data_IF_261476205786
#
_entry.id   IF_261476205786
#
_cell.length_a   1.000
_cell.length_b   1.000
_cell.length_c   1.000
_cell.angle_alpha   90.00
_cell.angle_beta   90.00
_cell.angle_gamma   90.00
#
_symmetry.space_group_name_H-M   'P 1'
#
loop_
_entity.id
_entity.type
_entity.pdbx_description
1 polymer ?
#
# COMPACT_ATOMS: atom_id res chain seq x y z
N UNK A 1 36.25 -39.39 -7.20
CA UNK A 1 37.46 -38.27 -6.76
C UNK A 1 36.57 -37.03 -5.91
N UNK A 2 36.66 -37.00 -5.15
CA UNK A 2 36.12 -36.13 -4.07
C UNK A 2 35.14 -34.72 -4.39
N UNK A 3 33.92 -34.35 -3.70
CA UNK A 3 33.30 -33.23 -4.20
C UNK A 3 33.88 -32.59 -2.68
N UNK A 4 33.58 -31.46 -2.97
CA UNK A 4 34.15 -29.99 -2.16
C UNK A 4 33.52 -28.74 -1.90
N UNK A 5 32.97 -29.12 -0.55
CA UNK A 5 31.61 -27.92 -0.47
C UNK A 5 32.35 -27.37 0.74
N UNK A 6 32.16 -25.90 0.08
CA UNK A 6 32.84 -24.80 0.66
C UNK A 6 31.61 -23.98 1.51
N UNK A 7 31.73 -24.28 2.44
CA UNK A 7 30.35 -23.37 3.49
C UNK A 7 31.44 -22.16 3.84
N UNK A 8 31.22 -21.31 3.58
CA UNK A 8 31.18 -19.99 4.50
C UNK A 8 30.55 -19.36 5.50
N UNK A 9 30.17 -19.48 6.72
CA UNK A 9 29.52 -18.87 7.20
C UNK A 9 30.24 -17.40 7.73
N UNK A 10 29.86 -16.37 7.31
CA UNK A 10 30.37 -15.26 8.23
C UNK A 10 29.56 -14.50 8.80
N UNK A 11 29.83 -14.57 10.38
CA UNK A 11 28.34 -13.91 11.01
C UNK A 11 28.63 -12.46 11.25
N UNK A 12 28.24 -11.42 11.18
CA UNK A 12 27.85 -10.43 11.40
C UNK A 12 26.85 -10.20 12.48
N UNK A 13 27.48 -10.15 14.08
CA UNK A 13 27.27 -9.80 15.37
C UNK A 13 26.77 -8.26 15.35
N UNK A 14 26.21 -7.60 15.25
CA UNK A 14 25.47 -6.31 15.12
C UNK A 14 25.73 -5.40 16.96
N UNK A 15 26.79 -5.15 17.16
CA UNK A 15 26.51 -4.87 18.70
C UNK A 15 25.91 -3.53 18.42
N UNK A 16 25.06 -3.78 19.33
CA UNK A 16 23.55 -2.13 19.82
C UNK A 16 24.80 -1.71 21.00
N UNK A 17 25.64 -0.29 20.61
CA UNK A 17 26.41 -0.04 21.58
C UNK A 17 25.45 1.07 22.13
N UNK A 18 24.72 1.26 23.35
CA UNK A 18 24.37 1.76 23.95
C UNK A 18 25.58 3.27 24.16
N UNK A 19 25.03 4.39 23.55
CA UNK A 19 25.77 5.77 23.88
C UNK A 19 24.88 6.46 24.96
N UNK A 20 24.98 6.03 26.36
CA UNK A 20 24.24 6.84 27.61
C UNK A 20 25.38 8.16 27.55
N UNK A 21 24.28 9.31 26.90
CA UNK A 21 24.83 10.71 27.20
C UNK A 21 24.88 11.12 28.68
N UNK A 22 25.71 11.14 29.11
CA UNK A 22 25.92 11.90 30.17
C UNK A 22 27.10 13.21 30.39
N UNK A 23 25.94 14.24 30.08
CA UNK A 23 27.03 15.60 30.45
C UNK A 23 25.92 16.60 30.89
N UNK A 24 26.70 17.17 32.43
CA UNK A 24 26.18 17.81 33.43
C UNK A 24 25.86 19.12 33.36
N UNK A 25 24.61 19.71 33.23
CA UNK A 25 24.10 21.28 33.57
C UNK A 25 23.81 21.73 34.44
N UNK A 26 24.49 22.02 35.43
CA UNK A 26 23.99 22.83 37.13
C UNK A 26 22.81 23.47 36.91
N UNK A 27 21.55 23.14 37.86
CA UNK A 27 19.89 23.51 37.94
C UNK A 27 19.51 23.15 39.19
N UNK A 28 19.47 23.23 40.17
CA UNK A 28 19.00 22.33 41.87
C UNK A 28 17.36 23.07 41.27
N UNK A 29 16.59 21.90 40.90
CA UNK A 29 14.91 21.86 40.80
C UNK A 29 14.83 20.53 40.82
N UNK A 30 13.82 20.11 41.80
CA UNK A 30 13.29 18.49 42.03
C UNK A 30 12.60 18.78 40.70
N UNK A 31 12.74 17.97 40.09
CA UNK A 31 12.21 17.76 38.70
C UNK A 31 11.12 15.90 39.25
N UNK A 32 10.15 16.10 39.54
CA UNK A 32 8.96 15.22 40.28
C UNK A 32 9.44 14.20 38.38
N UNK A 33 9.65 13.09 38.77
CA UNK A 33 9.63 11.92 37.66
C UNK A 33 8.01 12.02 36.75
N UNK A 34 7.68 12.25 35.89
CA UNK A 34 6.67 12.22 35.03
C UNK A 34 6.20 10.83 35.03
N UNK A 35 5.34 10.47 35.39
CA UNK A 35 4.87 9.15 35.24
C UNK A 35 4.86 7.92 34.17
N UNK A 36 5.61 7.07 33.55
CA UNK A 36 5.23 6.42 32.76
C UNK A 36 4.32 6.30 32.10
N UNK A 37 3.40 6.85 31.36
CA UNK A 37 2.65 6.73 30.37
C UNK A 37 1.95 5.68 30.22
N UNK A 38 0.60 5.24 31.59
CA UNK A 38 -0.22 4.62 31.07
C UNK A 38 -0.86 4.27 30.32
N UNK A 39 -0.71 3.37 29.46
CA UNK A 39 -1.78 3.18 28.37
C UNK A 39 -3.41 2.50 29.19
N UNK A 40 -3.96 3.26 28.63
CA UNK A 40 -5.54 3.25 29.75
C UNK A 40 -5.95 2.31 28.96
N UNK A 41 -6.58 0.89 29.20
CA UNK A 41 -6.93 0.01 28.80
C UNK A 41 -8.23 0.78 27.72
N UNK A 42 -8.72 -0.06 26.46
CA UNK A 42 -10.19 0.56 26.10
C UNK A 42 -11.35 0.49 26.88
N UNK A 43 -11.64 -0.26 27.88
CA UNK A 43 -12.95 -0.32 28.37
C UNK A 43 -12.72 0.77 29.41
N UNK A 44 -11.39 1.45 29.81
CA UNK A 44 -11.44 2.49 30.45
C UNK A 44 -11.08 4.00 30.42
N UNK A 45 -11.19 3.65 28.98
CA UNK A 45 -11.29 5.71 28.32
C UNK A 45 -13.02 5.89 28.43
N UNK A 46 -13.04 6.61 28.93
CA UNK A 46 -14.23 7.69 28.63
C UNK A 46 -14.73 7.68 27.67
N UNK A 47 -16.41 7.07 27.41
CA UNK A 47 -17.47 7.12 26.25
C UNK A 47 -16.86 8.42 26.06
N UNK A 48 -17.24 9.20 24.94
CA UNK A 48 -17.10 10.46 23.79
C UNK A 48 -18.97 10.16 23.58
N UNK A 49 -19.16 10.90 24.34
CA UNK A 49 -20.93 11.38 24.29
C UNK A 49 -20.89 12.03 22.71
N UNK A 50 -21.21 11.51 22.03
CA UNK A 50 -21.26 12.39 20.62
C UNK A 50 -23.03 12.48 20.84
N UNK A 51 -23.37 13.75 21.24
CA UNK A 51 -24.53 14.55 21.05
C UNK A 51 -24.92 14.41 19.42
N UNK A 52 -25.82 13.44 18.60
CA UNK A 52 -25.81 13.26 17.73
C UNK A 52 -24.80 12.52 17.10
N UNK A 53 -25.35 11.83 15.48
CA UNK A 53 -24.72 10.83 15.33
C UNK A 53 -23.62 11.55 14.18
N UNK A 54 -22.23 11.68 14.75
CA UNK A 54 -21.34 12.59 13.57
C UNK A 54 -21.18 12.00 12.60
N UNK A 55 -21.82 10.94 12.13
CA UNK A 55 -21.77 10.15 10.74
C UNK A 55 -22.96 10.43 9.77
N UNK A 56 -23.96 11.21 10.39
CA UNK A 56 -25.33 11.48 10.09
C UNK A 56 -25.12 12.57 8.84
N UNK A 57 -24.33 13.22 9.38
CA UNK A 57 -24.01 14.18 8.17
C UNK A 57 -22.93 13.95 6.74
N UNK A 58 -22.64 12.38 6.38
CA UNK A 58 -21.97 11.82 5.79
C UNK A 58 -23.01 10.90 4.95
N UNK A 59 -23.85 10.67 5.11
CA UNK A 59 -24.56 9.90 4.57
C UNK A 59 -25.54 10.14 3.79
N UNK A 60 -25.80 11.85 3.35
CA UNK A 60 -26.19 12.50 2.50
C UNK A 60 -25.62 12.91 0.95
N UNK A 61 -26.46 12.07 0.08
CA UNK A 61 -26.08 12.30 -1.52
C UNK A 61 -24.78 11.41 -1.35
N UNK A 62 -24.63 10.54 -2.17
CA UNK A 62 -23.72 9.79 -3.25
C UNK A 62 -23.65 10.54 -4.28
N UNK A 63 -22.79 11.80 -4.50
CA UNK A 63 -22.77 12.48 -5.41
C UNK A 63 -21.39 12.08 -6.09
N UNK A 64 -21.10 11.08 -5.32
CA UNK A 64 -19.67 10.30 -5.69
C UNK A 64 -20.07 9.50 -7.48
N UNK A 65 -18.71 10.45 -8.61
CA UNK A 65 -18.85 9.85 -9.87
C UNK A 65 -18.91 8.66 -9.94
N UNK A 66 -19.16 8.38 -10.52
CA UNK A 66 -19.48 6.31 -11.34
C UNK A 66 -18.39 6.25 -11.32
N UNK A 67 -17.84 5.02 -11.02
CA UNK A 67 -16.12 4.59 -11.27
C UNK A 67 -16.65 3.99 -12.41
N UNK A 68 -15.33 4.29 -13.40
CA UNK A 68 -14.86 4.21 -14.38
C UNK A 68 -13.46 3.23 -14.50
N UNK A 69 -13.88 1.81 -14.98
CA UNK A 69 -12.88 1.02 -15.43
C UNK A 69 -11.79 1.67 -16.29
N UNK A 70 -10.86 1.48 -16.11
CA UNK A 70 -9.37 2.22 -17.14
C UNK A 70 -8.86 0.34 -17.66
N UNK A 71 -9.12 -0.31 -17.09
CA UNK A 71 -8.39 -1.83 -17.24
C UNK A 71 -8.52 -2.80 -16.47
N UNK A 72 -8.01 -3.89 -16.78
CA UNK A 72 -8.50 -5.19 -16.06
C UNK A 72 -7.05 -6.37 -16.24
N UNK A 73 -6.27 -6.42 -15.09
CA UNK A 73 -5.38 -8.20 -15.41
C UNK A 73 -6.23 -9.08 -14.55
N UNK A 74 -6.01 -10.36 -15.07
CA UNK A 74 -6.80 -11.51 -14.78
C UNK A 74 -4.95 -12.58 -14.80
N UNK A 75 -5.30 -13.16 -13.52
CA UNK A 75 -4.66 -14.02 -13.25
C UNK A 75 -5.52 -15.28 -13.26
N UNK A 76 -4.81 -17.07 -13.07
CA UNK A 76 -5.83 -18.22 -12.66
C UNK A 76 -6.42 -17.60 -11.03
N UNK A 77 -6.57 -16.90 -10.25
CA UNK A 77 -6.97 -16.94 -9.24
C UNK A 77 -7.43 -15.31 -8.87
N UNK A 78 -6.95 -14.43 -9.37
CA UNK A 78 -7.28 -13.24 -9.22
C UNK A 78 -7.39 -12.36 -10.30
N UNK A 79 -8.69 -11.16 -10.59
CA UNK A 79 -9.46 -10.78 -11.55
C UNK A 79 -8.67 -9.21 -10.97
N UNK A 80 -8.19 -8.14 -11.57
CA UNK A 80 -7.96 -7.00 -10.59
C UNK A 80 -8.51 -5.80 -11.65
N UNK A 81 -9.33 -5.08 -10.97
CA UNK A 81 -9.81 -3.89 -12.02
C UNK A 81 -9.69 -2.73 -11.46
N UNK A 82 -9.23 -1.85 -12.51
CA UNK A 82 -8.56 -0.36 -12.47
C UNK A 82 -9.27 0.32 -12.53
N UNK A 83 -9.46 1.52 -12.04
CA UNK A 83 -10.54 2.25 -12.27
C UNK A 83 -10.27 3.82 -11.75
N UNK A 84 -11.12 4.93 -12.48
CA UNK A 84 -11.07 5.97 -11.62
C UNK A 84 -12.31 6.42 -11.15
N UNK A 85 -12.43 7.67 -10.12
CA UNK A 85 -13.61 7.79 -9.44
C UNK A 85 -13.82 9.22 -9.50
N UNK A 86 -13.93 10.44 -9.95
CA UNK A 86 -13.58 11.68 -9.68
C UNK A 86 -11.79 12.12 -9.84
N UNK A 87 -11.52 12.60 -8.97
CA UNK A 87 -10.23 13.31 -8.70
C UNK A 87 -9.06 12.06 -7.50
N UNK A 88 -9.78 10.39 -7.87
CA UNK A 88 -9.56 9.45 -7.26
C UNK A 88 -9.12 8.03 -8.17
N UNK A 89 -8.24 7.32 -7.85
CA UNK A 89 -8.33 6.34 -8.30
C UNK A 89 -8.51 4.99 -7.32
N UNK A 90 -8.75 3.87 -8.09
CA UNK A 90 -9.20 2.40 -7.15
C UNK A 90 -8.48 1.12 -7.96
N UNK A 91 -8.60 0.25 -7.06
CA UNK A 91 -7.98 -0.65 -7.66
C UNK A 91 -8.89 -2.14 -6.74
N UNK A 92 -9.80 -2.46 -7.38
CA UNK A 92 -11.20 -3.59 -6.95
C UNK A 92 -10.09 -5.09 -7.29
N UNK A 93 -9.33 -5.90 -6.17
CA UNK A 93 -9.15 -7.63 -6.51
C UNK A 93 -10.83 -8.22 -6.22
N UNK A 94 -11.12 -8.89 -6.68
CA UNK A 94 -11.61 -10.44 -6.84
C UNK A 94 -11.18 -11.81 -7.06
N UNK A 95 -11.78 -12.64 -6.36
CA UNK A 95 -11.16 -14.06 -6.66
C UNK A 95 -12.02 -14.42 -8.25
N UNK A 96 -11.30 -14.91 -8.85
CA UNK A 96 -12.07 -15.15 -10.56
C UNK A 96 -12.80 -16.16 -10.48
N UNK A 97 -12.45 -17.17 -10.18
CA UNK A 97 -13.94 -18.19 -9.98
C UNK A 97 -14.88 -17.75 -9.15
N UNK A 98 -15.25 -16.96 -8.12
CA UNK A 98 -16.32 -16.81 -7.18
C UNK A 98 -16.95 -15.38 -7.48
N UNK A 99 -15.71 -14.39 -7.36
CA UNK A 99 -16.41 -13.09 -7.54
C UNK A 99 -17.65 -12.23 -7.14
N UNK A 100 -17.71 -13.14 -5.77
CA UNK A 100 -18.75 -12.66 -4.85
C UNK A 100 -18.64 -11.76 -3.80
N UNK A 101 -17.47 -11.37 -3.47
CA UNK A 101 -17.14 -10.21 -2.80
C UNK A 101 -15.11 -9.79 -3.16
N UNK A 102 -15.25 -8.59 -2.80
CA UNK A 102 -14.33 -8.13 -3.48
C UNK A 102 -13.05 -8.71 -2.02
N UNK A 103 -11.82 -9.20 -2.72
CA UNK A 103 -10.87 -9.85 -1.58
C UNK A 103 -9.77 -8.32 -1.09
N UNK A 104 -9.63 -7.10 -2.30
CA UNK A 104 -8.93 -5.94 -1.40
C UNK A 104 -9.79 -5.12 -2.57
N UNK A 105 -10.15 -4.05 -1.63
CA UNK A 105 -10.43 -2.11 -2.65
C UNK A 105 -9.74 -1.30 -1.78
N UNK A 106 -8.64 -0.83 -2.68
CA UNK A 106 -8.42 0.29 -2.48
C UNK A 106 -8.34 1.43 -3.37
N UNK A 107 -8.98 2.27 -2.52
CA UNK A 107 -9.04 4.16 -3.03
C UNK A 107 -8.24 4.85 -2.50
N UNK A 108 -7.54 6.13 -3.38
CA UNK A 108 -7.12 7.18 -2.71
C UNK A 108 -7.19 8.23 -3.77
N UNK A 109 -7.18 9.27 -3.26
CA UNK A 109 -7.00 10.87 -3.91
C UNK A 109 -6.06 10.61 -4.95
N UNK A 110 -5.93 11.50 -5.98
CA UNK A 110 -4.73 11.98 -6.37
C UNK A 110 -3.96 13.28 -5.76
N UNK A 111 -2.71 13.37 -5.58
CA UNK A 111 -2.05 14.72 -4.61
C UNK A 111 -2.97 16.18 -5.25
N UNK A 112 -2.93 17.28 -4.49
CA UNK A 112 -3.32 18.44 -4.93
C UNK A 112 -2.49 19.46 -5.16
N UNK A 113 -1.54 18.88 -4.78
CA UNK A 113 -0.10 19.54 -5.68
C UNK A 113 0.89 18.95 -5.44
N UNK A 114 2.41 19.48 -5.95
CA UNK A 114 3.34 18.81 -6.33
C UNK A 114 4.03 18.75 -5.13
N UNK A 115 4.00 19.53 -3.78
CA UNK A 115 4.56 18.73 -2.72
C UNK A 115 4.11 17.86 -1.83
N UNK A 116 2.75 17.15 -2.52
CA UNK A 116 2.21 15.97 -1.62
C UNK A 116 2.16 14.98 -2.37
N UNK A 117 2.25 13.66 -1.46
CA UNK A 117 2.90 12.31 -2.00
C UNK A 117 4.43 11.85 -2.57
N UNK A 118 4.27 10.94 -3.00
CA UNK A 118 5.84 10.16 -3.50
C UNK A 118 6.40 9.97 -4.83
N UNK A 119 7.61 10.38 -5.23
CA UNK A 119 7.93 10.55 -6.74
C UNK A 119 8.44 9.03 -6.94
N UNK A 120 7.99 7.55 -6.33
CA UNK A 120 8.60 6.68 -6.23
C UNK A 120 8.56 5.94 -7.54
N UNK A 121 7.69 6.38 -8.03
CA UNK A 121 7.26 5.97 -10.31
C UNK A 121 7.40 7.31 -11.01
N UNK A 122 8.03 7.63 -12.13
CA UNK A 122 8.22 8.49 -12.93
C UNK A 122 6.35 8.80 -13.28
N UNK A 123 6.22 10.03 -13.54
CA UNK A 123 5.59 10.73 -14.09
C UNK A 123 4.48 11.21 -12.46
N UNK A 124 4.73 11.13 -11.46
CA UNK A 124 4.58 11.82 -10.41
C UNK A 124 4.13 13.05 -10.18
N UNK A 125 3.88 13.24 -9.13
CA UNK A 125 3.35 12.72 -7.61
C UNK A 125 2.43 11.47 -7.13
N UNK A 126 2.34 10.90 -6.48
CA UNK A 126 1.11 10.00 -6.28
C UNK A 126 1.29 9.42 -4.90
N UNK A 127 -0.22 9.70 -4.34
CA UNK A 127 -0.85 9.33 -3.24
C UNK A 127 -0.33 8.32 -3.44
N UNK A 128 -0.78 7.18 -1.72
CA UNK A 128 -0.67 5.78 -1.86
C UNK A 128 -1.82 5.22 -0.81
N UNK A 129 -2.43 4.05 -0.76
CA UNK A 129 -3.12 3.02 -0.31
C UNK A 129 -2.94 1.85 -0.26
N UNK A 130 -2.90 1.13 0.83
CA UNK A 130 -2.32 -0.45 0.38
C UNK A 130 -3.14 -0.88 1.66
N UNK A 131 -3.65 -2.47 1.09
CA UNK A 131 -4.20 -3.45 1.88
C UNK A 131 -3.48 -5.15 1.58
N UNK A 132 -4.23 -5.57 2.59
CA UNK A 132 -4.48 -7.54 2.20
C UNK A 132 -5.80 -7.70 2.17
N UNK A 133 -5.60 -8.73 1.37
CA UNK A 133 -6.34 -9.70 1.10
C UNK A 133 -7.31 -10.32 2.21
N UNK A 134 -8.53 -10.88 2.34
CA UNK A 134 -8.93 -11.83 3.49
C UNK A 134 -7.51 -12.85 3.97
N UNK A 135 -7.99 -13.50 4.88
CA UNK A 135 -6.83 -14.11 5.73
C UNK A 135 -6.27 -15.13 5.04
N UNK A 136 -7.35 -16.13 4.21
CA UNK A 136 -7.64 -17.00 3.24
C UNK A 136 -6.44 -16.75 2.49
N UNK A 137 -6.46 -15.50 1.87
CA UNK A 137 -5.84 -15.22 0.37
C UNK A 137 -4.09 -14.78 0.55
N UNK A 138 -3.62 -14.32 1.78
CA UNK A 138 -2.43 -13.93 2.44
C UNK A 138 -1.91 -12.98 0.81
N UNK A 139 -3.06 -12.25 0.23
CA UNK A 139 -2.54 -11.51 -0.65
C UNK A 139 -2.20 -9.94 -0.67
N UNK A 140 -1.32 -9.06 -1.35
CA UNK A 140 -1.41 -7.65 -0.79
C UNK A 140 -1.20 -7.35 -1.45
N UNK A 141 -2.05 -5.80 -1.73
CA UNK A 141 -1.60 -4.72 -2.83
C UNK A 141 -1.22 -3.20 -2.11
N UNK A 142 -0.33 -2.81 -3.26
CA UNK A 142 -0.30 -1.38 -2.97
C UNK A 142 -0.84 -0.26 -4.41
N UNK A 143 -1.31 0.77 -3.91
CA UNK A 143 -1.98 1.58 -4.94
C UNK A 143 -1.40 2.86 -5.29
N UNK A 144 -0.57 3.19 -6.08
CA UNK A 144 -0.06 4.95 -6.09
C UNK A 144 -0.63 5.22 -6.88
N UNK A 145 -1.45 6.52 -7.21
CA UNK A 145 -2.40 7.16 -7.41
C UNK A 145 -2.28 8.67 -7.73
N UNK A 146 -1.84 8.97 -9.19
CA UNK A 146 -1.36 10.72 -9.82
C UNK A 146 -2.71 10.75 -10.91
N UNK A 147 -2.84 11.87 -11.18
CA UNK A 147 -3.92 12.41 -12.05
C UNK A 147 -3.29 11.95 -13.63
N UNK A 148 -1.92 11.15 -13.61
CA UNK A 148 -1.06 11.21 -15.18
C UNK A 148 -1.21 9.55 -15.20
N UNK A 149 -1.16 8.74 -14.36
CA UNK A 149 -1.08 7.24 -13.77
C UNK A 149 -1.30 7.09 -13.05
N UNK A 150 -1.30 5.48 -13.07
CA UNK A 150 -1.98 4.97 -11.32
C UNK A 150 -0.73 3.35 -12.22
N UNK A 151 -0.53 3.07 -10.56
CA UNK A 151 0.78 1.92 -10.83
C UNK A 151 -0.03 1.13 -9.44
N UNK A 152 0.07 -0.16 -9.74
CA UNK A 152 -0.62 -1.15 -8.41
C UNK A 152 0.37 -2.33 -8.58
N UNK A 153 1.22 -2.31 -7.09
CA UNK A 153 1.62 -3.59 -6.94
C UNK A 153 1.00 -4.47 -5.90
N UNK A 154 1.12 -5.97 -7.01
CA UNK A 154 0.05 -6.76 -6.21
C UNK A 154 0.90 -8.07 -6.04
N UNK A 155 0.97 -8.71 -4.82
CA UNK A 155 1.80 -9.57 -3.95
C UNK A 155 0.96 -10.94 -3.87
N UNK A 156 0.63 -12.19 -4.81
CA UNK A 156 -0.73 -12.64 -5.25
C UNK A 156 -0.01 -13.90 -4.25
N UNK A 157 -0.86 -13.93 -2.53
CA UNK A 157 -0.63 -15.23 -1.56
C UNK A 157 0.21 -16.64 -2.61
N UNK A 158 0.26 -16.92 -3.41
CA UNK A 158 1.25 -18.28 -4.03
C UNK A 158 1.20 -17.85 -5.65
N UNK A 159 2.05 -18.28 -6.21
CA UNK A 159 2.51 -17.57 -7.08
C UNK A 159 1.64 -17.79 -8.03
N UNK A 160 1.21 -16.69 -9.18
CA UNK A 160 -0.06 -16.34 -10.20
C UNK A 160 1.25 -16.01 -11.19
N UNK A 161 0.20 -16.85 -12.70
CA UNK A 161 1.10 -15.62 -13.53
C UNK A 161 -0.35 -15.19 -14.39
N UNK A 162 -0.12 -14.29 -15.21
CA UNK A 162 -1.58 -13.08 -15.92
C UNK A 162 -1.63 -14.03 -17.09
N UNK A 163 -3.11 -14.67 -16.55
CA UNK A 163 -3.85 -15.02 -18.06
C UNK A 163 -4.20 -13.86 -18.89
N UNK A 164 -4.45 -12.75 -18.81
CA UNK A 164 -5.25 -12.12 -19.69
C UNK A 164 -4.76 -10.36 -19.29
N UNK A 165 -4.80 -9.53 -20.35
CA UNK A 165 -4.99 -8.12 -19.59
C UNK A 165 -6.11 -7.39 -20.96
N UNK A 166 -6.98 -6.49 -19.87
CA UNK A 166 -7.51 -5.68 -20.96
C UNK A 166 -7.39 -4.32 -20.85
N UNK A 167 -8.18 -3.24 -21.80
CA UNK A 167 -7.90 -1.30 -21.79
C UNK A 167 -5.91 -1.20 -21.84
N UNK A 168 -6.17 -0.23 -21.31
CA UNK A 168 -4.60 0.84 -21.06
C UNK A 168 -3.93 0.70 -20.21
N UNK A 169 -3.48 -0.78 -20.37
CA UNK A 169 -2.60 -1.49 -18.55
C UNK A 169 -1.21 -1.91 -18.98
N UNK A 170 -0.48 -2.17 -18.77
CA UNK A 170 0.61 -2.77 -18.66
C UNK A 170 1.05 -3.20 -17.76
N UNK A 171 1.87 -4.46 -17.51
CA UNK A 171 2.12 -5.50 -16.44
C UNK A 171 3.83 -5.54 -16.17
N UNK A 172 4.19 -5.89 -15.49
CA UNK A 172 5.26 -6.80 -15.36
C UNK A 172 5.58 -7.17 -13.89
N UNK A 173 6.19 -8.42 -13.92
CA UNK A 173 6.89 -9.09 -12.49
C UNK A 173 8.00 -8.08 -12.06
N UNK A 174 8.23 -8.15 -10.66
CA UNK A 174 8.98 -6.96 -9.80
C UNK A 174 10.60 -7.77 -9.80
N UNK A 175 11.32 -7.06 -10.82
CA UNK A 175 12.85 -7.95 -10.49
C UNK A 175 13.41 -8.56 -9.10
N UNK A 176 13.11 -7.46 -8.31
CA UNK A 176 13.78 -7.49 -6.78
C UNK A 176 12.59 -8.21 -5.76
N UNK A 177 11.59 -8.56 -7.00
CA UNK A 177 10.64 -9.80 -6.00
C UNK A 177 9.54 -10.27 -7.05
N UNK A 178 10.04 -11.51 -7.57
CA UNK A 178 9.18 -11.91 -8.51
C UNK A 178 8.20 -12.27 -8.40
N UNK A 179 7.48 -12.59 -7.09
CA UNK A 179 6.24 -13.13 -6.80
C UNK A 179 5.17 -12.11 -6.68
N UNK A 180 5.95 -10.97 -6.78
CA UNK A 180 5.26 -9.27 -7.12
C UNK A 180 4.66 -9.28 -8.52
N UNK A 181 3.48 -8.74 -8.77
CA UNK A 181 3.29 -8.39 -9.93
C UNK A 181 2.84 -6.52 -10.13
N UNK A 182 3.47 -5.89 -11.08
CA UNK A 182 3.46 -4.25 -11.07
C UNK A 182 2.45 -4.40 -12.42
N UNK A 183 1.25 -3.88 -12.32
CA UNK A 183 0.00 -3.20 -12.87
C UNK A 183 -0.01 -1.68 -13.27
N UNK A 184 0.51 -0.84 -14.00
CA UNK A 184 0.38 0.51 -14.81
C UNK A 184 -0.48 0.44 -15.64
N UNK A 185 -1.30 1.64 -15.45
CA UNK A 185 -2.69 2.17 -16.26
C UNK A 185 -1.74 3.78 -16.25
N UNK A 186 -2.17 4.63 -17.44
CA UNK A 186 -2.53 5.74 -17.45
C UNK A 186 -2.06 6.04 -19.40
N UNK A 187 -1.56 6.99 -19.92
CA UNK A 187 -1.39 7.85 -21.29
C UNK A 187 0.32 6.85 -21.66
N UNK A 188 0.22 5.91 -23.02
CA UNK A 188 0.87 5.42 -23.51
C UNK A 188 2.28 5.99 -23.04
N UNK A 189 2.77 7.28 -22.83
CA UNK A 189 4.13 7.99 -22.60
C UNK A 189 4.43 7.45 -21.09
N UNK A 190 3.51 7.22 -20.38
CA UNK A 190 3.44 7.41 -18.64
C UNK A 190 3.97 6.30 -18.19
N UNK A 191 3.16 5.26 -18.94
CA UNK A 191 3.02 3.36 -18.86
C UNK A 191 4.88 3.24 -19.44
N UNK A 192 4.92 3.41 -20.43
CA UNK A 192 6.53 3.30 -20.54
C UNK A 192 7.27 3.76 -20.59
N UNK A 193 7.33 4.92 -20.01
CA UNK A 193 8.31 5.94 -18.88
C UNK A 193 8.65 4.87 -17.34
N UNK A 194 7.50 4.56 -16.89
CA UNK A 194 7.15 3.79 -15.55
C UNK A 194 7.62 2.05 -15.72
N UNK A 195 7.63 1.52 -16.84
CA UNK A 195 8.10 0.50 -16.97
C UNK A 195 9.65 -0.16 -17.18
N UNK A 196 10.32 1.55 -17.49
CA UNK A 196 11.68 1.16 -17.83
C UNK A 196 12.52 1.57 -16.62
N UNK A 197 11.51 1.87 -15.37
CA UNK A 197 12.65 1.73 -14.00
C UNK A 197 11.62 0.50 -13.49
N UNK A 198 10.99 0.23 -13.67
CA UNK A 198 10.88 -1.54 -12.99
C UNK A 198 11.28 -3.09 -13.69
#
# INVERSE_FOLDING_TARGET
MAQVIRKLAIGAALSIACVSCTANGEGDAPVTPSPVDQFTPLDQLKPINLDGDPLSGAETFDTRPTPRALGEVSTERYRMIVYTQGSSCGLLVVDAKTSQRPLINLVSAWPKNVSEGSQRYAAGPYNFASGAGSESSRSRASLYCSEKAMVVEFTPGEEASTSGQQGHVSTKKRHSDPESLVVVTGSDAARKRIMKQL
#
